data_IF_401842618971
#
_entry.id   IF_401842618971
#
_cell.length_a   1.000
_cell.length_b   1.000
_cell.length_c   1.000
_cell.angle_alpha   90.00
_cell.angle_beta   90.00
_cell.angle_gamma   90.00
#
_symmetry.space_group_name_H-M   'P 1'
#
loop_
_entity.id
_entity.type
_entity.pdbx_description
1 polymer ?
#
# COMPACT_ATOMS: atom_id res chain seq x y z
N UNK A 1 -19.41 -10.20 9.51
CA UNK A 1 -18.78 -9.17 8.99
C UNK A 1 -17.37 -9.52 9.03
N UNK A 2 -16.51 -9.49 8.05
CA UNK A 2 -15.21 -9.49 8.08
C UNK A 2 -14.65 -8.39 9.10
N UNK A 3 -13.70 -8.58 9.98
CA UNK A 3 -13.36 -8.19 10.67
C UNK A 3 -11.90 -6.72 9.87
N UNK A 4 -12.04 -5.62 9.81
CA UNK A 4 -10.83 -4.83 8.92
C UNK A 4 -10.78 -3.93 9.95
N UNK A 5 -9.16 -3.92 9.89
CA UNK A 5 -8.46 -3.22 10.38
C UNK A 5 -7.16 -2.24 9.96
N UNK A 6 -6.86 -1.50 10.75
CA UNK A 6 -5.99 -0.49 9.87
C UNK A 6 -4.88 -0.64 10.62
N UNK A 7 -3.85 -0.55 10.46
CA UNK A 7 -2.31 -0.02 11.43
C UNK A 7 -1.70 -0.03 10.76
N UNK A 8 -0.94 1.43 11.46
CA UNK A 8 0.33 2.30 11.34
C UNK A 8 1.23 1.90 11.54
N UNK A 9 2.55 1.47 10.90
CA UNK A 9 3.86 0.60 10.79
C UNK A 9 4.86 1.43 10.41
N UNK A 10 6.16 0.95 10.74
CA UNK A 10 7.24 1.71 10.48
C UNK A 10 7.12 0.78 8.93
N UNK A 11 7.63 1.38 7.90
CA UNK A 11 8.13 0.88 6.52
C UNK A 11 9.30 0.04 6.77
N UNK A 12 9.45 -0.73 6.58
CA UNK A 12 10.48 -1.43 6.90
C UNK A 12 12.04 -1.65 5.91
N UNK A 13 11.74 -1.60 4.40
CA UNK A 13 12.39 -1.36 3.37
C UNK A 13 12.60 0.14 3.31
N UNK A 14 12.08 1.57 3.93
CA UNK A 14 12.08 3.20 4.19
C UNK A 14 12.20 3.38 5.00
N UNK A 15 13.53 3.21 5.78
CA UNK A 15 13.84 4.15 7.12
C UNK A 15 13.10 5.38 7.10
N UNK A 16 12.18 5.60 8.55
CA UNK A 16 12.01 7.02 8.54
C UNK A 16 10.57 7.17 7.71
N UNK A 17 9.90 6.24 6.62
CA UNK A 17 8.76 6.18 6.14
C UNK A 17 7.63 5.34 7.30
N UNK A 18 6.40 5.38 7.04
CA UNK A 18 5.07 4.92 7.82
C UNK A 18 4.50 3.85 6.53
N UNK A 19 3.74 3.34 6.57
CA UNK A 19 2.86 2.16 6.08
C UNK A 19 1.82 2.73 6.77
N UNK A 20 0.66 2.13 6.26
CA UNK A 20 -0.75 2.14 6.83
C UNK A 20 -0.74 0.62 6.20
N UNK A 21 -1.10 -0.24 6.74
CA UNK A 21 -1.59 -1.60 6.61
C UNK A 21 -3.08 -1.94 6.59
N UNK A 22 -3.73 -2.40 5.64
CA UNK A 22 -4.92 -2.75 5.59
C UNK A 22 -5.22 -4.70 6.38
N UNK A 23 -5.82 -5.30 7.12
CA UNK A 23 -5.70 -6.53 7.71
C UNK A 23 -7.28 -6.57 7.58
N UNK A 24 -7.59 -8.35 7.18
CA UNK A 24 -8.96 -8.47 6.93
C UNK A 24 -8.49 -10.10 8.00
N UNK A 25 -9.45 -10.19 8.86
CA UNK A 25 -9.77 -11.57 9.59
C UNK A 25 -8.53 -12.00 10.21
N UNK A 26 -7.23 -10.84 9.78
CA UNK A 26 -5.94 -10.95 10.71
C UNK A 26 -5.25 -11.71 9.28
N UNK A 27 -5.55 -11.69 8.35
CA UNK A 27 -4.79 -11.62 7.09
C UNK A 27 -4.23 -10.43 6.54
N UNK A 28 -3.09 -10.10 6.20
CA UNK A 28 -2.31 -8.93 5.16
C UNK A 28 -3.37 -8.72 4.18
N UNK A 29 -3.72 -7.51 3.56
CA UNK A 29 -4.89 -7.42 2.39
C UNK A 29 -4.12 -6.38 1.46
N UNK A 30 -3.59 -5.25 2.61
CA UNK A 30 -2.78 -3.94 1.20
C UNK A 30 -1.93 -3.26 2.35
N UNK A 31 -1.39 -2.76 1.79
CA UNK A 31 -0.34 -1.71 2.22
C UNK A 31 -0.18 -0.39 1.44
N UNK A 32 0.02 0.71 2.06
CA UNK A 32 -0.53 2.11 1.60
C UNK A 32 0.76 3.02 2.32
N UNK A 33 1.83 3.48 1.58
CA UNK A 33 2.97 4.15 2.02
C UNK A 33 2.87 5.51 0.82
N UNK A 34 3.89 6.37 1.64
CA UNK A 34 4.16 7.15 0.45
C UNK A 34 5.50 7.30 -0.31
N UNK A 35 5.21 7.65 -2.00
CA UNK A 35 6.09 7.74 -2.83
C UNK A 35 6.42 8.50 -3.20
N UNK A 36 7.47 8.91 -4.12
CA UNK A 36 8.12 10.17 -4.72
C UNK A 36 7.16 11.03 -5.49
N UNK A 37 6.55 10.38 -6.07
CA UNK A 37 5.24 11.34 -6.75
C UNK A 37 3.87 11.38 -6.07
N UNK A 38 3.63 10.73 -5.06
CA UNK A 38 2.51 10.63 -4.55
C UNK A 38 2.31 9.70 -3.19
N UNK A 39 1.29 8.79 -3.28
CA UNK A 39 0.98 7.59 -2.47
C UNK A 39 0.93 5.85 -3.28
N UNK A 40 1.73 4.88 -2.88
CA UNK A 40 1.64 3.88 -3.77
C UNK A 40 0.84 3.00 -2.55
N UNK A 41 -0.06 2.25 -3.38
CA UNK A 41 -0.83 1.48 -2.91
C UNK A 41 -0.42 -0.04 -3.42
N UNK A 42 -0.22 -0.89 -2.42
CA UNK A 42 0.12 -2.38 -2.84
C UNK A 42 -0.44 -3.66 -2.27
N UNK A 43 -0.89 -4.93 -2.81
CA UNK A 43 -1.59 -5.63 -2.59
C UNK A 43 -1.53 -6.93 -3.21
N UNK A 44 -1.49 -8.21 -3.10
CA UNK A 44 -1.17 -9.61 -3.66
C UNK A 44 -2.46 -9.66 -4.31
N UNK A 45 -3.49 -8.92 -3.65
CA UNK A 45 -5.21 -9.32 -4.37
C UNK A 45 -5.44 -8.31 -5.43
N UNK A 46 -4.73 -7.26 -5.58
CA UNK A 46 -5.04 -6.64 -6.74
C UNK A 46 -4.62 -7.16 -8.03
N UNK A 47 -6.11 -6.99 -9.09
CA UNK A 47 -6.35 -7.23 -10.11
C UNK A 47 -5.95 -6.05 -11.21
N UNK A 48 -5.50 -5.94 -12.76
CA UNK A 48 -5.72 -5.54 -13.44
C UNK A 48 -4.88 -4.15 -13.81
N UNK A 49 -3.42 -4.68 -12.53
CA UNK A 49 -2.57 -3.85 -12.79
C UNK A 49 -1.15 -4.86 -13.02
N UNK A 50 0.04 -4.03 -14.22
CA UNK A 50 1.13 -4.49 -14.57
C UNK A 50 2.41 -4.30 -13.03
N UNK A 51 3.02 -5.55 -12.73
CA UNK A 51 3.91 -5.47 -11.88
C UNK A 51 4.89 -6.33 -12.59
N UNK A 52 6.32 -5.77 -11.79
CA UNK A 52 7.43 -6.65 -12.26
C UNK A 52 7.47 -7.89 -11.10
N UNK A 53 8.53 -8.94 -11.96
CA UNK A 53 8.22 -10.25 -11.27
C UNK A 53 9.52 -9.59 -9.93
N UNK A 54 8.64 -10.14 -8.92
CA UNK A 54 9.39 -9.79 -7.54
C UNK A 54 9.07 -8.67 -6.59
N UNK A 55 8.11 -7.90 -7.08
CA UNK A 55 7.15 -6.70 -6.16
C UNK A 55 5.93 -7.65 -6.23
N UNK A 56 5.17 -7.06 -5.10
CA UNK A 56 3.48 -6.97 -5.18
C UNK A 56 2.83 -6.05 -6.16
N UNK A 57 2.01 -6.50 -6.70
CA UNK A 57 1.32 -6.06 -7.89
C UNK A 57 0.81 -4.61 -6.36
N UNK A 58 0.68 -3.49 -7.44
CA UNK A 58 0.41 -2.04 -6.84
C UNK A 58 0.29 -0.83 -7.40
N UNK A 59 -0.23 0.47 -6.96
CA UNK A 59 -0.88 1.39 -8.27
C UNK A 59 0.25 2.38 -7.47
N UNK A 60 0.39 3.54 -8.27
CA UNK A 60 1.00 4.85 -7.95
C UNK A 60 -0.33 5.97 -8.05
N UNK A 61 -0.75 6.74 -7.12
CA UNK A 61 -1.42 7.80 -7.37
C UNK A 61 -0.84 9.07 -6.89
N UNK A 62 -0.76 9.54 -7.89
CA UNK A 62 0.13 10.55 -8.97
C UNK A 62 -0.50 11.61 -7.54
N UNK A 63 -0.14 12.83 -6.89
CA UNK A 63 -0.81 13.66 -6.12
C UNK A 63 -0.71 15.26 -6.89
N UNK A 64 -1.54 15.96 -7.61
CA UNK A 64 -0.98 16.95 -7.97
C UNK A 64 -1.48 18.19 -7.15
N UNK A 65 -0.77 19.27 -6.77
CA UNK A 65 -1.45 20.37 -6.27
C UNK A 65 -2.82 20.54 -6.94
N UNK A 66 -3.41 21.12 -5.51
CA UNK A 66 -5.31 21.39 -5.86
C UNK A 66 -4.83 23.07 -6.09
N UNK A 67 -5.19 23.19 -7.52
CA UNK A 67 -5.56 24.49 -8.20
C UNK A 67 -6.23 25.36 -7.73
#
# INVERSE_FOLDING_TARGET
MANMEFRVKPHETMPGNQMVELWRDGVFMAGVYPHEDGIRIVSKYMDGVEHEPGYPPGVVMHLTKES
#
